data_IF_011028401311
#
_entry.id   IF_011028401311
#
_cell.length_a   1.000
_cell.length_b   1.000
_cell.length_c   1.000
_cell.angle_alpha   90.00
_cell.angle_beta   90.00
_cell.angle_gamma   90.00
#
_symmetry.space_group_name_H-M   'P 1'
#
loop_
_entity.id
_entity.type
_entity.pdbx_description
1 polymer ?
#
# COMPACT_ATOMS: atom_id res chain seq x y z
N UNK A 1 -17.87 -8.96 25.87
CA UNK A 1 -18.28 -7.78 25.47
C UNK A 1 -17.27 -7.70 24.08
N UNK A 2 -17.38 -7.09 23.27
CA UNK A 2 -16.46 -6.24 22.04
C UNK A 2 -15.41 -5.54 23.02
N UNK A 3 -14.21 -5.05 22.73
CA UNK A 3 -13.13 -4.27 23.33
C UNK A 3 -13.41 -3.21 22.34
N UNK A 4 -13.36 -2.04 23.17
CA UNK A 4 -13.21 -0.63 22.78
C UNK A 4 -11.68 -0.73 22.50
N UNK A 5 -11.97 0.09 21.18
CA UNK A 5 -10.70 0.44 20.06
C UNK A 5 -11.23 1.62 19.67
N UNK A 6 -10.36 2.81 19.55
CA UNK A 6 -9.78 3.85 18.98
C UNK A 6 -8.94 3.93 18.40
N UNK A 7 -8.42 4.87 17.41
CA UNK A 7 -7.16 5.11 16.48
C UNK A 7 -7.46 6.49 15.82
N UNK A 8 -6.05 7.31 16.43
CA UNK A 8 -6.61 8.88 15.88
C UNK A 8 -4.83 9.46 15.50
N UNK A 9 -5.10 10.15 14.06
CA UNK A 9 -4.31 11.16 13.93
C UNK A 9 -4.03 12.44 14.67
N UNK A 10 -3.40 13.16 14.85
CA UNK A 10 -3.17 14.35 16.07
C UNK A 10 -2.28 15.10 15.68
N UNK A 11 -2.76 16.88 15.15
CA UNK A 11 -1.37 17.97 15.54
C UNK A 11 -1.22 18.31 16.38
N UNK A 12 -2.29 18.09 17.51
CA UNK A 12 -2.23 18.15 18.96
C UNK A 12 -1.07 17.53 19.89
N UNK A 13 -0.54 18.45 21.12
CA UNK A 13 0.66 17.73 21.78
C UNK A 13 -0.41 16.54 22.62
N UNK A 14 0.24 14.97 22.57
CA UNK A 14 -0.37 14.11 23.36
C UNK A 14 0.05 14.65 24.67
N UNK A 15 -0.62 14.10 25.55
CA UNK A 15 -1.37 14.00 27.05
C UNK A 15 -1.26 12.64 27.55
N UNK A 16 -0.16 11.85 28.16
CA UNK A 16 -0.13 10.37 27.98
C UNK A 16 -1.41 10.38 29.49
N UNK A 17 -0.74 11.60 30.66
CA UNK A 17 -1.81 10.83 31.89
C UNK A 17 -3.78 11.11 31.27
N UNK A 18 -3.97 11.73 29.77
CA UNK A 18 -5.18 12.33 29.32
C UNK A 18 -5.55 11.04 28.69
N UNK A 19 -4.46 10.20 28.15
CA UNK A 19 -5.10 9.35 27.00
C UNK A 19 -5.45 7.56 27.73
N UNK A 20 -4.31 7.49 29.20
CA UNK A 20 -4.07 6.62 29.95
C UNK A 20 -5.76 6.32 30.70
N UNK A 21 -6.63 7.10 30.88
CA UNK A 21 -7.83 7.66 31.37
C UNK A 21 -8.86 6.54 30.45
N UNK A 22 -8.85 6.33 29.14
CA UNK A 22 -9.71 5.78 28.08
C UNK A 22 -9.17 3.97 28.15
N UNK A 23 -8.74 3.61 29.42
CA UNK A 23 -8.08 2.11 29.58
C UNK A 23 -8.37 1.82 31.03
N UNK A 24 -9.18 2.72 31.71
CA UNK A 24 -10.00 2.42 33.06
C UNK A 24 -11.11 1.56 32.70
N UNK A 25 -11.18 0.54 32.89
CA UNK A 25 -12.04 -1.32 32.39
C UNK A 25 -11.89 -1.78 33.92
N UNK A 26 -12.83 -2.16 34.73
CA UNK A 26 -12.89 -2.43 36.03
C UNK A 26 -12.65 -4.39 35.83
N UNK A 27 -12.84 -4.60 34.42
CA UNK A 27 -12.04 -6.27 34.21
C UNK A 27 -10.86 -5.96 33.68
N UNK A 28 -10.30 -5.17 33.65
CA UNK A 28 -8.73 -5.69 33.63
C UNK A 28 -7.59 -5.54 34.53
N UNK A 29 -7.19 -6.73 34.80
CA UNK A 29 -5.89 -7.11 35.74
C UNK A 29 -4.87 -6.78 35.61
N UNK A 30 -4.42 -6.25 33.76
CA UNK A 30 -3.12 -5.20 33.22
C UNK A 30 -3.31 -4.32 32.64
N UNK A 31 -2.59 -3.44 32.39
CA UNK A 31 -2.64 -1.99 31.59
C UNK A 31 -1.01 -1.99 31.16
N UNK A 32 -1.18 -1.70 29.86
CA UNK A 32 0.45 -1.46 29.27
C UNK A 32 0.09 0.03 28.52
N UNK A 33 1.22 1.29 28.79
CA UNK A 33 1.06 1.91 27.70
C UNK A 33 2.71 2.03 27.57
N UNK A 34 2.67 2.37 25.76
CA UNK A 34 3.72 2.60 25.37
C UNK A 34 4.03 4.40 24.82
N UNK A 35 5.24 5.05 25.07
CA UNK A 35 5.33 6.18 24.37
C UNK A 35 6.56 6.52 23.77
N UNK A 36 6.56 6.51 22.34
CA UNK A 36 7.73 6.67 21.50
C UNK A 36 7.42 7.89 21.29
N UNK A 37 9.12 8.36 21.92
CA UNK A 37 9.26 10.25 21.65
C UNK A 37 10.48 10.86 20.86
N UNK A 38 10.64 11.82 20.55
CA UNK A 38 11.35 12.43 19.28
C UNK A 38 12.82 12.10 20.21
N UNK A 39 14.21 11.61 19.92
CA UNK A 39 15.02 11.63 20.58
C UNK A 39 16.20 12.68 19.53
N UNK A 40 17.39 13.14 20.67
CA UNK A 40 18.24 14.35 20.24
C UNK A 40 19.34 13.65 19.46
N UNK A 41 19.63 12.16 19.07
CA UNK A 41 20.13 11.64 17.61
C UNK A 41 19.23 10.47 17.34
N UNK A 42 20.49 9.95 15.77
CA UNK A 42 19.75 9.27 14.90
C UNK A 42 20.74 8.52 14.11
N UNK A 43 21.39 7.58 14.45
CA UNK A 43 22.45 6.87 13.78
C UNK A 43 24.09 7.95 13.68
N UNK A 44 24.16 8.27 15.38
CA UNK A 44 25.28 8.84 15.97
C UNK A 44 24.98 10.27 15.63
N UNK A 45 23.94 10.72 14.99
CA UNK A 45 23.82 12.33 14.24
C UNK A 45 23.05 12.84 15.09
N UNK A 46 23.15 14.05 15.57
CA UNK A 46 22.19 14.86 16.47
C UNK A 46 21.21 15.56 15.51
N UNK A 47 19.78 15.36 16.18
CA UNK A 47 18.81 15.36 15.51
C UNK A 47 17.95 16.63 16.19
N UNK A 48 17.32 17.74 15.51
CA UNK A 48 17.24 19.17 16.04
C UNK A 48 15.43 19.17 16.55
N UNK A 49 14.94 18.33 15.40
CA UNK A 49 13.36 17.92 15.35
C UNK A 49 12.68 16.97 14.03
N UNK A 50 11.81 16.65 14.17
CA UNK A 50 10.90 15.97 13.45
C UNK A 50 9.80 16.59 13.15
N UNK A 51 9.69 15.69 11.98
CA UNK A 51 8.06 16.35 11.12
C UNK A 51 7.62 14.91 10.68
N UNK A 52 6.36 14.56 10.91
CA UNK A 52 5.62 13.55 11.05
C UNK A 52 4.45 13.95 9.99
N UNK A 53 4.50 13.58 8.24
CA UNK A 53 3.10 13.68 7.41
C UNK A 53 2.43 12.30 7.52
N UNK A 54 1.77 12.52 7.59
CA UNK A 54 0.04 11.64 7.86
C UNK A 54 -0.71 12.07 6.86
N UNK A 55 -1.72 10.44 6.18
CA UNK A 55 -2.54 10.78 5.61
C UNK A 55 -3.69 10.47 6.39
N UNK A 56 -4.43 11.33 7.16
CA UNK A 56 -5.32 10.92 8.07
C UNK A 56 -6.21 10.03 7.85
N UNK A 57 -7.16 10.54 6.58
CA UNK A 57 -8.38 9.42 6.26
C UNK A 57 -8.04 7.87 6.40
N UNK A 58 -6.64 7.96 5.35
CA UNK A 58 -6.40 6.06 5.47
C UNK A 58 -5.62 5.75 6.91
N UNK A 59 -4.83 6.79 7.66
CA UNK A 59 -4.16 6.15 8.54
C UNK A 59 -5.03 5.74 9.61
N UNK A 60 -6.52 6.89 9.86
CA UNK A 60 -6.81 6.68 10.92
C UNK A 60 -7.70 5.00 10.58
N UNK A 61 -8.41 4.72 9.33
CA UNK A 61 -8.92 3.57 8.77
C UNK A 61 -7.82 2.10 9.13
N UNK A 62 -6.83 2.21 8.68
CA UNK A 62 -5.59 1.46 8.95
C UNK A 62 -5.23 1.00 10.38
N UNK A 63 -5.11 2.13 11.35
CA UNK A 63 -4.80 2.23 12.63
C UNK A 63 -5.70 1.34 13.95
N UNK A 64 -7.11 1.65 13.13
CA UNK A 64 -8.35 1.70 13.71
C UNK A 64 -8.64 -0.16 13.33
N UNK A 65 -8.39 -0.26 12.33
CA UNK A 65 -8.41 -1.64 11.65
C UNK A 65 -7.35 -2.42 12.21
N UNK A 66 -6.13 -2.47 12.57
CA UNK A 66 -5.00 -3.20 13.26
C UNK A 66 -5.49 -3.25 14.75
N UNK A 67 -6.24 -1.83 15.55
CA UNK A 67 -6.73 -1.97 17.01
C UNK A 67 -7.71 -3.43 17.30
N UNK A 68 -8.26 -3.03 16.55
CA UNK A 68 -9.65 -4.06 16.26
C UNK A 68 -8.87 -5.66 16.12
N UNK A 69 -8.01 -5.93 15.46
CA UNK A 69 -7.99 -7.15 15.05
C UNK A 69 -7.08 -7.38 15.85
N UNK A 70 -6.01 -6.98 16.72
CA UNK A 70 -5.28 -7.22 17.42
C UNK A 70 -6.08 -7.19 19.41
N UNK A 71 -7.08 -6.79 19.01
CA UNK A 71 -7.64 -6.45 20.39
C UNK A 71 -8.65 -7.90 20.60
N UNK A 72 -9.09 -8.55 19.47
CA UNK A 72 -9.55 -9.92 19.41
C UNK A 72 -8.76 -10.71 19.44
N UNK A 73 -7.60 -10.90 18.58
CA UNK A 73 -6.33 -11.76 19.03
C UNK A 73 -6.05 -12.04 20.29
N UNK A 74 -5.90 -10.79 21.17
CA UNK A 74 -5.35 -11.12 22.32
C UNK A 74 -6.24 -10.95 23.70
N UNK A 75 -7.71 -10.74 23.02
CA UNK A 75 -8.80 -10.97 24.23
C UNK A 75 -8.69 -9.88 24.65
N UNK A 76 -8.10 -8.45 24.23
CA UNK A 76 -8.46 -7.02 25.01
C UNK A 76 -9.48 -6.66 24.97
N UNK A 77 -10.03 -5.92 26.89
CA UNK A 77 -10.61 -5.07 26.73
C UNK A 77 -10.95 -3.79 26.55
N UNK A 78 -9.57 -2.96 26.66
CA UNK A 78 -9.09 -1.61 25.63
C UNK A 78 -8.41 -1.75 24.51
N UNK A 79 -8.57 -1.10 23.52
CA UNK A 79 -7.16 -0.60 22.75
C UNK A 79 -7.21 0.48 22.56
N UNK A 80 -6.20 1.38 22.82
CA UNK A 80 -6.19 3.33 22.25
C UNK A 80 -5.22 3.06 21.51
N UNK A 81 -4.62 4.23 20.76
CA UNK A 81 -3.74 4.69 20.17
C UNK A 81 -4.00 5.60 19.39
N UNK A 82 -2.79 6.72 19.65
CA UNK A 82 -2.47 8.19 18.75
C UNK A 82 -1.42 8.60 18.29
N UNK A 83 -0.98 8.82 16.84
CA UNK A 83 -0.03 9.28 16.46
C UNK A 83 -0.16 10.94 16.01
N UNK A 84 0.63 11.42 16.32
CA UNK A 84 1.48 12.75 16.01
C UNK A 84 1.17 13.09 14.62
N UNK A 85 0.97 14.12 13.84
CA UNK A 85 1.29 14.82 12.59
C UNK A 85 2.08 16.29 13.22
N UNK A 86 2.72 16.98 12.22
CA UNK A 86 3.02 17.78 12.01
C UNK A 86 4.60 17.76 12.97
N UNK A 87 5.58 19.00 13.15
CA UNK A 87 6.85 19.21 13.73
C UNK A 87 6.33 19.05 15.06
N UNK A 88 7.36 18.17 15.58
CA UNK A 88 7.71 17.73 17.38
C UNK A 88 9.15 18.35 17.38
N UNK A 89 9.47 18.43 18.37
CA UNK A 89 10.61 18.92 19.49
C UNK A 89 11.00 17.61 19.77
N UNK A 90 12.26 18.11 20.74
CA UNK A 90 13.00 16.66 21.40
C UNK A 90 12.15 16.37 22.74
N UNK A 91 12.24 15.19 23.13
CA UNK A 91 11.50 14.53 23.84
C UNK A 91 10.01 14.70 23.82
N UNK A 92 9.45 15.21 22.87
CA UNK A 92 7.63 15.16 22.59
C UNK A 92 6.90 13.80 22.42
N UNK A 93 6.03 13.26 22.62
CA UNK A 93 5.58 12.20 22.55
C UNK A 93 5.27 12.33 20.88
N UNK A 94 5.93 11.48 20.03
CA UNK A 94 5.51 10.76 18.35
C UNK A 94 3.69 9.68 18.54
N UNK A 95 4.06 8.70 19.16
CA UNK A 95 3.00 8.07 19.25
C UNK A 95 3.04 7.41 20.71
N UNK A 96 1.54 6.90 20.89
CA UNK A 96 1.56 6.72 22.08
C UNK A 96 0.40 5.80 22.14
N UNK A 97 0.22 4.20 22.64
CA UNK A 97 0.09 3.03 22.85
C UNK A 97 -0.48 2.77 23.96
N UNK A 98 -1.70 2.51 24.30
CA UNK A 98 -2.21 1.84 25.91
C UNK A 98 -3.32 0.96 25.27
N UNK A 99 -3.21 -0.39 26.11
CA UNK A 99 -4.05 -1.56 26.23
C UNK A 99 -4.36 -1.98 27.14
N UNK A 100 -5.63 -2.62 27.27
CA UNK A 100 -6.06 -3.09 28.82
C UNK A 100 -6.60 -4.40 28.63
N UNK A 101 -5.98 -5.58 29.60
CA UNK A 101 -6.38 -6.78 29.26
C UNK A 101 -6.59 -8.01 30.68
N UNK A 102 -7.31 -8.86 30.95
CA UNK A 102 -7.21 -9.15 31.84
C UNK A 102 -6.37 -9.96 32.67
N UNK A 103 -5.20 -10.15 32.10
CA UNK A 103 -3.64 -10.77 32.15
C UNK A 103 -2.85 -9.48 31.49
N UNK A 104 -1.53 -9.86 32.05
CA UNK A 104 -0.42 -8.89 31.33
C UNK A 104 0.18 -9.73 30.46
N UNK A 105 0.52 -11.10 30.10
CA UNK A 105 0.68 -11.57 29.22
C UNK A 105 0.01 -11.02 27.68
N UNK A 106 -1.20 -10.84 28.10
CA UNK A 106 -2.01 -10.55 26.61
C UNK A 106 -1.44 -9.33 26.46
N UNK A 107 -1.53 -7.87 27.86
CA UNK A 107 -1.33 -7.05 27.42
C UNK A 107 -0.02 -6.82 26.86
N UNK A 108 1.03 -7.20 26.94
CA UNK A 108 2.50 -6.68 26.77
C UNK A 108 2.83 -7.36 25.19
N UNK A 109 1.83 -8.04 25.04
CA UNK A 109 2.27 -9.19 23.70
C UNK A 109 0.97 -8.32 22.44
N UNK A 110 0.12 -7.75 22.91
CA UNK A 110 -1.05 -7.04 22.03
C UNK A 110 0.09 -5.61 21.87
N UNK A 111 0.30 -4.81 22.81
CA UNK A 111 1.04 -3.66 22.83
C UNK A 111 2.28 -3.42 21.77
N UNK A 112 2.86 -4.65 22.02
CA UNK A 112 3.81 -5.07 20.99
C UNK A 112 3.53 -4.93 19.88
N UNK A 113 2.46 -6.26 19.73
CA UNK A 113 1.93 -6.53 17.70
C UNK A 113 1.15 -4.77 17.21
N UNK A 114 0.68 -4.36 18.27
CA UNK A 114 0.16 -3.29 18.01
C UNK A 114 1.41 -1.95 17.31
N UNK A 115 2.25 -1.66 18.13
CA UNK A 115 3.22 -0.90 18.02
C UNK A 115 4.17 -1.40 16.63
N UNK A 116 4.53 -2.45 16.46
CA UNK A 116 5.21 -2.92 14.88
C UNK A 116 4.24 -2.94 13.91
N UNK A 117 3.28 -3.45 14.13
CA UNK A 117 2.40 -3.18 12.67
C UNK A 117 1.88 -1.21 12.68
N UNK A 118 1.44 -0.65 13.64
CA UNK A 118 1.42 0.81 13.20
C UNK A 118 2.87 1.29 12.88
N UNK A 119 4.23 1.05 13.11
CA UNK A 119 4.95 1.06 12.47
C UNK A 119 5.24 0.91 10.69
N UNK A 120 4.48 -0.30 10.31
CA UNK A 120 4.94 -0.69 8.96
C UNK A 120 3.22 -0.93 8.03
N UNK A 121 2.32 -0.58 8.51
CA UNK A 121 1.21 -0.41 8.31
C UNK A 121 0.75 1.05 8.45
N UNK A 122 0.92 2.10 8.68
CA UNK A 122 0.54 3.56 8.73
C UNK A 122 1.17 4.32 7.59
N UNK A 123 0.26 5.15 7.09
CA UNK A 123 0.76 5.79 5.71
C UNK A 123 1.26 7.23 6.33
N UNK A 124 2.14 6.74 7.29
CA UNK A 124 3.27 8.01 8.42
C UNK A 124 4.50 8.38 7.51
N UNK A 125 4.74 9.44 7.28
CA UNK A 125 6.07 9.71 6.66
C UNK A 125 6.79 10.53 8.05
N UNK A 126 8.72 10.11 8.31
CA UNK A 126 8.98 11.42 9.44
C UNK A 126 10.27 11.70 8.55
N UNK A 127 10.36 13.17 8.47
CA UNK A 127 10.89 13.90 8.15
C UNK A 127 11.81 14.17 9.32
N UNK A 128 13.24 13.76 9.65
CA UNK A 128 14.06 14.60 10.09
C UNK A 128 14.86 15.63 10.03
N UNK A 129 14.91 16.48 11.02
CA UNK A 129 15.90 17.74 10.52
C UNK A 129 17.25 17.41 11.97
N UNK A 130 17.95 18.06 11.30
CA UNK A 130 19.20 17.41 11.72
C UNK A 130 19.76 18.56 12.11
N UNK A 131 20.98 18.83 12.90
CA UNK A 131 21.30 19.67 13.79
C UNK A 131 22.72 20.95 12.87
N UNK A 132 22.98 20.30 11.84
CA UNK A 132 24.02 20.26 10.76
C UNK A 132 22.67 21.35 9.62
N UNK A 133 21.58 20.99 9.75
CA UNK A 133 20.97 21.58 8.35
C UNK A 133 20.25 20.31 7.58
N UNK A 134 21.05 19.60 7.49
CA UNK A 134 20.42 18.40 6.33
C UNK A 134 19.09 18.02 7.08
N UNK A 135 18.44 17.48 6.13
CA UNK A 135 17.13 17.44 6.27
C UNK A 135 16.55 15.74 5.40
N UNK A 136 16.45 14.82 6.02
CA UNK A 136 15.89 13.65 5.70
C UNK A 136 14.81 12.86 6.19
N UNK A 137 14.05 12.25 5.07
CA UNK A 137 12.69 11.97 4.93
C UNK A 137 12.85 10.37 5.56
N UNK A 138 12.18 9.65 6.66
CA UNK A 138 12.17 8.11 6.78
C UNK A 138 10.69 7.86 6.53
N UNK A 139 10.73 7.18 5.55
CA UNK A 139 8.89 6.04 5.71
C UNK A 139 8.94 4.90 6.57
N UNK A 140 7.87 4.41 6.02
CA UNK A 140 7.59 3.05 6.68
C UNK A 140 8.48 2.12 6.50
N UNK A 141 9.18 2.26 5.11
CA UNK A 141 9.92 0.84 4.92
C UNK A 141 11.82 2.26 4.31
N UNK A 142 12.03 3.15 5.16
CA UNK A 142 13.01 3.48 4.91
C UNK A 142 12.56 5.04 3.58
N UNK A 143 11.50 5.03 3.24
CA UNK A 143 11.15 6.02 2.18
C UNK A 143 10.65 8.06 2.48
N UNK A 144 10.97 8.36 1.54
CA UNK A 144 10.39 9.59 2.06
C UNK A 144 9.15 9.94 1.68
N UNK A 145 8.49 10.76 1.56
CA UNK A 145 7.52 11.76 1.07
C UNK A 145 7.27 12.94 0.23
N UNK A 146 9.02 13.62 0.14
CA UNK A 146 9.68 14.23 -0.79
C UNK A 146 9.90 13.29 -2.09
N UNK A 147 9.86 11.94 -2.29
CA UNK A 147 10.44 11.57 -3.63
C UNK A 147 8.94 11.72 -4.48
N UNK A 148 8.11 12.36 -3.99
CA UNK A 148 6.91 12.40 -4.83
C UNK A 148 7.56 14.28 -5.70
N UNK A 149 8.77 14.94 -5.06
CA UNK A 149 9.12 15.57 -5.66
C UNK A 149 11.06 16.14 -6.14
N UNK A 150 11.60 15.13 -5.85
CA UNK A 150 12.67 15.08 -5.39
C UNK A 150 13.29 14.01 -6.59
N UNK A 151 14.37 14.36 -7.52
CA UNK A 151 15.08 13.89 -8.48
C UNK A 151 16.19 12.74 -7.71
N UNK A 152 15.43 11.36 -6.87
CA UNK A 152 16.14 10.63 -6.23
C UNK A 152 15.65 9.67 -7.00
N UNK A 153 17.28 8.72 -7.69
CA UNK A 153 17.62 7.68 -8.56
C UNK A 153 16.67 6.77 -8.63
N UNK A 154 15.39 6.99 -8.53
CA UNK A 154 14.20 5.95 -9.05
C UNK A 154 14.48 6.15 -10.31
N UNK A 155 14.75 4.97 -11.58
CA UNK A 155 15.16 5.11 -13.01
C UNK A 155 13.49 5.56 -13.11
N UNK A 156 13.58 6.44 -14.32
CA UNK A 156 12.48 6.42 -15.22
C UNK A 156 12.42 5.50 -15.99
N UNK A 157 11.00 5.15 -15.75
CA UNK A 157 10.28 3.51 -16.62
C UNK A 157 10.21 4.02 -18.55
N UNK A 158 11.13 3.54 -19.62
CA UNK A 158 10.88 3.73 -21.03
C UNK A 158 10.31 4.10 -21.68
N UNK A 159 9.10 2.83 -21.09
CA UNK A 159 7.86 2.57 -21.57
C UNK A 159 6.96 3.28 -22.06
N UNK A 160 6.01 3.04 -23.16
CA UNK A 160 4.90 3.90 -23.56
C UNK A 160 3.52 3.01 -23.08
N UNK A 161 2.36 4.16 -22.66
CA UNK A 161 1.57 3.71 -22.15
C UNK A 161 0.48 3.52 -23.61
N UNK A 162 -0.40 2.65 -23.98
CA UNK A 162 -1.23 2.47 -25.25
C UNK A 162 -2.64 2.69 -24.48
N UNK A 163 -3.18 2.30 -23.57
CA UNK A 163 -4.13 1.83 -23.08
C UNK A 163 -4.20 1.34 -21.81
N UNK A 164 -5.39 2.02 -21.01
CA UNK A 164 -5.78 2.11 -19.84
C UNK A 164 -7.17 1.14 -19.71
N UNK A 165 -7.38 0.22 -18.49
CA UNK A 165 -8.30 -0.61 -18.41
C UNK A 165 -8.67 -0.51 -17.52
N UNK A 166 -9.96 -0.55 -17.16
CA UNK A 166 -10.73 -0.23 -15.41
C UNK A 166 -11.68 -1.49 -15.62
N UNK A 167 -12.32 -2.11 -14.26
CA UNK A 167 -13.24 -2.94 -14.05
C UNK A 167 -13.81 -2.61 -13.23
N UNK A 168 -14.73 -2.49 -12.49
CA UNK A 168 -15.67 -2.65 -11.26
C UNK A 168 -15.74 -3.83 -10.35
N UNK A 169 -15.46 -4.94 -11.03
CA UNK A 169 -15.83 -6.08 -10.46
C UNK A 169 -14.45 -6.94 -10.80
N UNK A 170 -14.34 -8.24 -10.33
CA UNK A 170 -14.29 -9.70 -10.59
C UNK A 170 -15.34 -10.55 -11.25
N UNK A 171 -14.80 -10.89 -12.54
CA UNK A 171 -15.36 -12.34 -13.74
C UNK A 171 -14.96 -13.37 -12.78
N UNK A 172 -13.74 -13.57 -12.59
CA UNK A 172 -13.52 -15.20 -11.83
C UNK A 172 -12.95 -15.05 -10.25
N UNK A 173 -13.82 -15.48 -9.58
CA UNK A 173 -13.44 -15.48 -8.04
C UNK A 173 -13.60 -16.71 -7.31
N UNK A 174 -11.87 -17.04 -7.84
CA UNK A 174 -10.84 -17.75 -6.50
C UNK A 174 -10.81 -19.37 -6.91
N UNK A 175 -11.87 -20.23 -7.67
CA UNK A 175 -11.78 -21.47 -7.71
C UNK A 175 -12.60 -22.05 -9.17
N UNK A 176 -11.71 -23.00 -9.72
CA UNK A 176 -11.63 -23.38 -10.86
C UNK A 176 -13.35 -24.58 -10.37
N UNK A 177 -14.38 -24.18 -12.17
CA UNK A 177 -15.88 -24.60 -11.87
C UNK A 177 -16.45 -23.64 -11.50
N UNK A 178 -16.58 -22.22 -10.94
CA UNK A 178 -17.48 -21.30 -10.81
C UNK A 178 -17.84 -20.52 -11.84
N UNK A 179 -18.92 -20.14 -12.33
CA UNK A 179 -19.24 -19.67 -13.29
C UNK A 179 -19.19 -17.90 -13.24
N UNK A 180 -18.27 -17.49 -14.53
CA UNK A 180 -18.08 -16.26 -14.72
C UNK A 180 -19.11 -15.25 -14.61
N UNK A 181 -18.43 -14.19 -13.92
CA UNK A 181 -19.31 -12.53 -13.67
C UNK A 181 -19.10 -12.21 -14.69
N UNK A 182 -19.79 -11.32 -15.18
CA UNK A 182 -19.72 -10.39 -16.02
C UNK A 182 -19.80 -9.18 -16.07
N UNK A 183 -18.43 -8.63 -15.59
CA UNK A 183 -18.11 -7.05 -15.16
C UNK A 183 -17.37 -6.47 -16.64
N UNK A 184 -18.02 -5.84 -17.39
CA UNK A 184 -17.57 -4.96 -18.01
C UNK A 184 -16.26 -4.45 -17.87
N UNK A 185 -15.47 -4.55 -18.99
CA UNK A 185 -13.60 -3.37 -19.11
C UNK A 185 -14.77 -2.31 -19.41
N UNK A 186 -13.77 -1.26 -19.18
CA UNK A 186 -13.98 0.23 -20.06
C UNK A 186 -12.38 0.29 -19.88
N UNK A 187 -12.35 1.30 -20.85
CA UNK A 187 -10.67 1.95 -21.61
C UNK A 187 -11.33 3.34 -21.58
N UNK A 188 -10.37 3.56 -20.81
CA UNK A 188 -10.19 5.33 -20.28
C UNK A 188 -9.06 5.95 -20.85
N UNK A 189 -8.90 7.22 -21.42
CA UNK A 189 -8.15 7.90 -21.99
C UNK A 189 -7.26 8.19 -20.69
N UNK A 190 -7.48 8.28 -19.21
CA UNK A 190 -6.53 8.81 -18.32
C UNK A 190 -6.85 8.17 -16.91
N UNK A 191 -6.27 7.95 -15.91
CA UNK A 191 -6.42 7.54 -14.80
C UNK A 191 -5.83 8.01 -13.28
N UNK A 192 -6.11 8.59 -12.54
CA UNK A 192 -6.01 8.92 -11.50
C UNK A 192 -5.24 7.48 -10.34
N UNK A 193 -4.12 8.07 -10.27
CA UNK A 193 -3.46 6.84 -9.08
C UNK A 193 -3.31 7.23 -8.15
N UNK A 194 -3.44 6.70 -6.87
CA UNK A 194 -3.33 6.62 -5.59
C UNK A 194 -2.86 5.74 -4.85
N UNK A 195 -1.88 6.48 -4.24
CA UNK A 195 -0.78 6.03 -3.47
C UNK A 195 -1.40 5.04 -2.30
N UNK A 196 -0.59 3.57 -2.15
CA UNK A 196 -1.75 2.58 -1.32
C UNK A 196 -2.32 2.17 -1.88
N UNK A 197 -3.24 2.85 -2.61
CA UNK A 197 -4.75 2.50 -3.01
C UNK A 197 -5.33 1.75 -4.16
N UNK A 198 -4.44 2.48 -5.36
CA UNK A 198 -4.78 1.95 -6.51
C UNK A 198 -5.09 2.84 -7.70
N UNK A 199 -5.79 2.05 -8.61
CA UNK A 199 -6.01 3.11 -10.00
C UNK A 199 -7.75 3.38 -9.21
N UNK A 200 -8.25 4.45 -9.57
CA UNK A 200 -9.55 5.16 -8.74
C UNK A 200 -10.53 4.83 -10.37
N UNK A 201 -11.34 3.88 -9.70
CA UNK A 201 -12.42 3.38 -10.43
C UNK A 201 -12.23 1.71 -10.82
N UNK A 202 -10.96 0.73 -10.73
CA UNK A 202 -10.78 -0.23 -10.52
C UNK A 202 -11.31 -0.88 -9.37
N UNK A 203 -11.78 -2.07 -9.13
CA UNK A 203 -12.24 -2.99 -8.38
C UNK A 203 -10.96 -3.48 -7.51
N UNK A 204 -9.37 -3.04 -7.63
CA UNK A 204 -8.47 -3.16 -6.43
C UNK A 204 -8.50 -1.87 -5.98
N UNK A 205 -8.93 -0.61 -6.05
CA UNK A 205 -8.96 0.58 -5.36
C UNK A 205 -9.24 0.18 -4.17
N UNK A 206 -8.45 0.50 -3.23
CA UNK A 206 -8.72 0.36 -1.46
C UNK A 206 -9.03 -0.89 -1.20
N UNK A 207 -8.60 -2.09 -2.08
CA UNK A 207 -9.10 -3.36 -1.89
C UNK A 207 -8.39 -4.12 -0.26
N UNK A 208 -7.70 -3.88 -0.12
CA UNK A 208 -6.88 -4.13 1.41
C UNK A 208 -5.69 -3.12 1.34
N UNK A 209 -5.13 -3.08 2.50
CA UNK A 209 -3.68 -2.29 2.79
C UNK A 209 -2.39 -2.81 2.27
N UNK A 210 -1.90 -1.93 1.49
CA UNK A 210 -0.61 -2.67 1.20
C UNK A 210 -0.55 -3.37 -0.05
N UNK A 211 -1.94 -3.90 -0.66
CA UNK A 211 -2.13 -4.84 -1.72
C UNK A 211 -1.09 -4.60 -2.84
N UNK A 212 0.08 -5.79 -3.21
CA UNK A 212 0.75 -6.08 -4.07
C UNK A 212 0.29 -6.20 -5.39
N UNK A 213 -0.94 -5.87 -5.73
CA UNK A 213 -1.65 -6.06 -7.34
C UNK A 213 -2.51 -4.45 -7.26
N UNK A 214 -2.31 -3.51 -6.80
CA UNK A 214 -2.94 -1.88 -6.76
C UNK A 214 -3.02 -1.67 -7.99
N UNK A 215 -2.07 -2.17 -9.48
CA UNK A 215 -2.21 -2.16 -10.41
C UNK A 215 -1.23 -3.02 -11.30
N UNK A 216 -2.00 -3.46 -12.65
CA UNK A 216 -1.08 -4.57 -13.35
C UNK A 216 -0.64 -3.59 -14.77
N UNK A 217 0.58 -3.67 -15.29
CA UNK A 217 1.26 -3.63 -16.48
C UNK A 217 1.00 -4.52 -16.85
N UNK A 218 0.52 -4.71 -19.00
CA UNK A 218 0.76 -5.99 -19.67
C UNK A 218 1.52 -5.55 -20.72
N UNK A 219 2.62 -6.44 -21.19
CA UNK A 219 2.91 -6.26 -22.48
C UNK A 219 2.11 -5.99 -24.02
N UNK A 220 2.30 -4.89 -25.02
CA UNK A 220 1.39 -5.17 -25.99
C UNK A 220 2.10 -6.52 -26.72
N UNK A 221 3.73 -6.02 -26.56
CA UNK A 221 4.07 -7.34 -27.57
C UNK A 221 3.79 -8.83 -27.11
N UNK A 222 3.65 -9.05 -25.78
CA UNK A 222 2.64 -10.39 -26.02
C UNK A 222 0.99 -10.31 -26.32
N UNK A 223 0.24 -9.12 -25.99
CA UNK A 223 -1.04 -9.39 -27.06
C UNK A 223 -0.20 -9.92 -28.35
N UNK A 224 -0.12 -9.03 -29.06
CA UNK A 224 0.08 -9.36 -30.58
C UNK A 224 1.19 -10.91 -30.92
N UNK A 225 1.52 -11.71 -29.74
CA UNK A 225 2.40 -12.74 -29.61
C UNK A 225 0.97 -13.78 -29.79
N UNK A 226 0.22 -13.76 -29.08
CA UNK A 226 -1.05 -14.47 -28.59
C UNK A 226 -1.75 -14.36 -29.55
N UNK A 227 -2.22 -13.16 -30.13
CA UNK A 227 -2.99 -13.24 -31.85
C UNK A 227 -2.08 -14.11 -32.64
N UNK A 228 -0.78 -14.12 -32.93
CA UNK A 228 -0.12 -14.64 -33.98
C UNK A 228 -0.69 -15.94 -33.62
N UNK A 229 0.02 -16.43 -32.44
CA UNK A 229 0.36 -17.68 -32.26
C UNK A 229 -1.13 -18.69 -32.16
N UNK A 230 -2.11 -18.28 -31.38
CA UNK A 230 -3.87 -18.79 -31.69
C UNK A 230 -4.16 -18.29 -32.86
N UNK A 231 -4.29 -17.67 -33.97
CA UNK A 231 -4.75 -17.21 -34.96
C UNK A 231 -5.89 -16.42 -34.81
N UNK A 232 -5.81 -15.72 -33.41
CA UNK A 232 -7.07 -14.50 -33.27
C UNK A 232 -6.85 -13.12 -32.88
N UNK A 233 -6.84 -12.84 -34.43
CA UNK A 233 -6.24 -11.63 -34.73
C UNK A 233 -7.07 -9.90 -34.17
N UNK A 234 -8.17 -10.53 -33.98
CA UNK A 234 -9.29 -9.35 -33.58
C UNK A 234 -9.58 -9.31 -31.99
N UNK A 235 -8.41 -10.35 -31.20
CA UNK A 235 -8.84 -10.21 -29.50
C UNK A 235 -8.31 -9.10 -28.92
N UNK A 236 -9.23 -8.27 -27.71
CA UNK A 236 -9.05 -7.34 -27.80
C UNK A 236 -7.97 -7.39 -26.24
N UNK A 237 -7.22 -5.90 -26.73
CA UNK A 237 -6.20 -5.86 -25.20
C UNK A 237 -6.67 -6.53 -23.84
N UNK A 238 -8.28 -5.97 -23.73
CA UNK A 238 -8.83 -5.99 -22.59
C UNK A 238 -9.39 -7.57 -22.32
N UNK A 239 -9.18 -8.52 -23.43
CA UNK A 239 -9.61 -9.76 -22.75
C UNK A 239 -8.66 -10.63 -21.72
N UNK A 240 -7.60 -9.72 -21.89
CA UNK A 240 -6.82 -10.14 -20.43
C UNK A 240 -6.50 -9.54 -19.29
N UNK A 241 -7.81 -8.70 -19.36
CA UNK A 241 -7.47 -7.75 -17.98
C UNK A 241 -6.73 -7.38 -16.77
N UNK A 242 -6.09 -6.99 -18.17
CA UNK A 242 -4.92 -6.15 -17.29
C UNK A 242 -5.19 -4.67 -17.20
N UNK A 243 -4.53 -3.67 -16.33
CA UNK A 243 -5.14 -1.95 -16.31
C UNK A 243 -4.48 -1.50 -16.92
N UNK A 244 -3.08 -1.58 -17.61
CA UNK A 244 -1.81 -0.57 -18.09
C UNK A 244 -1.32 -1.84 -19.50
N UNK A 245 -1.54 -1.24 -20.66
CA UNK A 245 -1.08 -1.70 -22.04
C UNK A 245 0.23 -0.85 -22.21
N UNK A 246 1.27 -1.37 -22.06
CA UNK A 246 2.34 -1.07 -22.17
C UNK A 246 3.57 -1.53 -23.51
N UNK A 247 4.20 -0.89 -23.89
CA UNK A 247 5.62 -1.71 -24.80
C UNK A 247 6.60 -0.66 -24.08
N UNK A 248 7.86 -1.51 -24.83
CA UNK A 248 9.86 -0.95 -24.48
C UNK A 248 9.90 -1.35 -23.59
N UNK A 249 9.42 -2.26 -22.70
CA UNK A 249 10.29 -2.48 -21.74
C UNK A 249 10.07 -4.24 -21.30
N UNK A 250 10.40 -4.49 -20.24
CA UNK A 250 10.80 -6.15 -20.10
C UNK A 250 10.52 -6.09 -18.55
N UNK A 251 8.78 -6.21 -18.67
CA UNK A 251 8.37 -6.64 -17.26
C UNK A 251 8.71 -7.79 -16.18
N UNK A 252 9.30 -8.35 -16.01
CA UNK A 252 10.21 -9.19 -15.28
C UNK A 252 11.08 -8.37 -14.61
N UNK A 253 11.79 -8.00 -15.59
CA UNK A 253 12.69 -7.04 -14.82
C UNK A 253 13.03 -5.98 -13.68
N UNK A 254 11.39 -5.58 -13.41
CA UNK A 254 11.03 -4.21 -12.39
C UNK A 254 10.41 -4.88 -11.32
N UNK A 255 10.22 -6.16 -11.15
CA UNK A 255 10.12 -6.99 -9.68
C UNK A 255 11.06 -6.80 -8.82
N UNK A 256 10.31 -6.01 -7.97
CA UNK A 256 11.48 -5.49 -6.66
C UNK A 256 11.87 -4.68 -6.70
N UNK A 257 11.54 -3.63 -7.77
CA UNK A 257 12.09 -2.38 -7.68
C UNK A 257 11.66 -1.19 -7.85
N UNK A 258 11.30 -0.18 -7.97
CA UNK A 258 10.96 0.95 -7.68
C UNK A 258 11.12 1.85 -9.53
N UNK A 259 9.82 2.32 -9.80
CA UNK A 259 10.76 3.09 -11.17
C UNK A 259 9.26 3.98 -11.58
N UNK A 260 10.13 5.01 -11.92
CA UNK A 260 8.67 6.40 -12.22
C UNK A 260 8.28 5.72 -13.63
N UNK A 261 6.87 6.49 -13.86
CA UNK A 261 6.25 6.53 -15.20
C UNK A 261 5.16 7.22 -15.02
N UNK A 262 5.67 8.17 -15.88
CA UNK A 262 4.57 9.80 -15.98
C UNK A 262 4.56 10.20 -14.85
N UNK A 263 5.77 10.65 -14.01
CA UNK A 263 5.93 11.36 -12.89
C UNK A 263 5.04 10.58 -11.81
N UNK A 264 4.49 9.50 -11.92
CA UNK A 264 4.27 8.68 -10.74
C UNK A 264 4.98 7.48 -10.56
N UNK A 265 5.52 7.37 -8.70
CA UNK A 265 6.40 6.02 -8.40
C UNK A 265 5.30 4.58 -8.03
N UNK A 266 5.65 3.68 -9.04
CA UNK A 266 5.71 2.50 -8.60
C UNK A 266 6.86 1.63 -8.03
N UNK A 267 6.58 0.71 -7.34
CA UNK A 267 7.06 -0.78 -7.06
C UNK A 267 6.45 -2.05 -8.06
N UNK A 268 7.23 -2.36 -8.91
CA UNK A 268 6.65 -3.71 -8.98
C UNK A 268 6.97 -4.97 -8.19
N UNK A 269 6.00 -5.50 -7.70
CA UNK A 269 6.02 -6.34 -6.66
C UNK A 269 6.15 -7.90 -7.03
N UNK A 270 5.28 -8.29 -7.93
CA UNK A 270 5.22 -9.87 -8.20
C UNK A 270 4.84 -10.01 -9.65
N UNK A 271 5.67 -11.39 -10.70
CA UNK A 271 4.69 -11.37 -11.68
C UNK A 271 3.04 -11.79 -11.15
N UNK A 272 2.08 -10.99 -12.21
CA UNK A 272 0.92 -11.43 -12.60
C UNK A 272 0.83 -12.82 -13.20
N UNK A 273 0.95 -13.78 -12.53
CA UNK A 273 0.97 -15.47 -12.99
C UNK A 273 -0.33 -15.50 -13.78
N UNK A 274 -0.39 -16.00 -15.37
CA UNK A 274 -1.50 -16.64 -15.98
C UNK A 274 -2.23 -17.51 -14.92
N UNK A 275 -3.45 -17.35 -15.48
CA UNK A 275 -3.91 -18.87 -14.42
C UNK A 275 -4.73 -19.36 -15.31
N UNK A 276 -5.86 -20.60 -15.27
CA UNK A 276 -6.67 -21.06 -16.25
C UNK A 276 -7.73 -20.55 -16.72
N UNK A 277 -8.41 -19.65 -16.27
CA UNK A 277 -9.28 -18.58 -16.64
C UNK A 277 -8.74 -17.52 -18.18
N UNK A 278 -7.00 -17.51 -18.37
CA UNK A 278 -6.73 -17.00 -19.54
C UNK A 278 -7.00 -17.94 -20.94
N UNK A 279 -7.17 -19.69 -20.57
CA UNK A 279 -7.73 -20.35 -21.93
C UNK A 279 -9.06 -19.97 -21.41
N UNK A 280 -10.25 -19.66 -20.69
CA UNK A 280 -11.07 -19.08 -21.00
C UNK A 280 -11.38 -18.18 -21.61
N UNK A 281 -11.09 -16.84 -21.38
CA UNK A 281 -10.97 -15.86 -22.00
C UNK A 281 -10.53 -15.72 -23.30
N UNK A 282 -9.51 -16.67 -23.54
CA UNK A 282 -8.49 -16.07 -24.59
C UNK A 282 -8.82 -17.53 -25.87
N UNK A 283 -8.29 -18.46 -25.05
CA UNK A 283 -8.44 -19.95 -25.75
C UNK A 283 -7.57 -21.05 -24.92
N UNK A 284 -8.03 -22.68 -25.51
CA UNK A 284 -7.28 -23.40 -24.54
C UNK A 284 -5.75 -23.19 -25.48
N UNK A 285 -4.77 -23.60 -23.90
CA UNK A 285 -3.45 -23.53 -24.17
C UNK A 285 -2.72 -21.67 -23.40
N UNK A 286 -3.60 -20.73 -23.92
CA UNK A 286 -2.96 -19.57 -23.55
C UNK A 286 -2.60 -19.21 -22.39
N UNK A 287 -2.60 -20.30 -21.18
CA UNK A 287 -2.14 -20.09 -19.85
C UNK A 287 -0.77 -20.80 -19.90
N UNK A 288 -0.46 -22.02 -20.04
CA UNK A 288 1.09 -22.50 -20.43
C UNK A 288 1.54 -21.34 -21.66
N UNK A 289 1.34 -21.06 -22.37
CA UNK A 289 1.75 -20.05 -23.69
C UNK A 289 2.09 -19.04 -23.09
N UNK A 290 1.54 -18.26 -21.93
CA UNK A 290 2.39 -17.08 -21.11
C UNK A 290 2.84 -17.16 -19.83
N UNK A 291 3.23 -18.55 -19.46
CA UNK A 291 3.81 -18.42 -18.47
C UNK A 291 5.57 -18.31 -18.50
N UNK A 292 6.08 -18.58 -19.66
CA UNK A 292 7.26 -17.89 -19.91
C UNK A 292 7.91 -16.20 -19.76
N UNK A 293 8.63 -16.17 -19.02
CA UNK A 293 9.34 -14.52 -19.62
C UNK A 293 8.55 -13.35 -19.09
N UNK A 294 7.40 -13.97 -17.85
CA UNK A 294 6.87 -12.97 -16.72
C UNK A 294 5.68 -12.46 -17.91
N UNK A 295 4.95 -13.67 -19.14
CA UNK A 295 4.19 -13.32 -20.23
C UNK A 295 1.98 -12.65 -19.60
N UNK A 296 2.36 -13.09 -17.70
CA UNK A 296 1.23 -12.66 -17.47
C UNK A 296 1.09 -11.06 -17.15
N UNK A 297 2.24 -10.08 -16.99
CA UNK A 297 2.33 -9.03 -16.53
C UNK A 297 3.16 -8.87 -15.34
N UNK A 298 2.89 -7.48 -14.65
CA UNK A 298 3.66 -7.45 -13.63
C UNK A 298 2.89 -6.92 -12.82
N UNK A 299 2.72 -7.23 -11.67
CA UNK A 299 1.29 -6.21 -10.64
C UNK A 299 2.55 -5.30 -9.51
N UNK A 300 2.08 -4.33 -9.94
CA UNK A 300 2.37 -3.12 -8.78
C UNK A 300 2.16 -2.27 -7.33
N UNK A 301 2.64 -1.72 -6.81
CA UNK A 301 1.82 -0.73 -5.99
C UNK A 301 2.51 0.30 -6.67
N UNK A 302 1.21 1.23 -6.53
CA UNK A 302 1.59 2.94 -6.47
C UNK A 302 2.10 3.18 -5.26
N UNK A 303 3.21 3.97 -5.38
CA UNK A 303 4.11 4.49 -4.21
C UNK A 303 3.52 6.22 -3.77
N UNK A 304 3.09 6.94 -5.48
CA UNK A 304 2.67 8.28 -4.95
C UNK A 304 1.52 8.63 -6.14
N UNK A 305 0.53 9.62 -5.61
CA UNK A 305 -0.48 10.34 -6.55
C UNK A 305 -0.24 10.71 -7.50
N UNK A 306 -0.78 10.75 -8.81
CA UNK A 306 -1.08 11.43 -9.69
C UNK A 306 -1.82 10.85 -11.12
N UNK A 307 -1.20 11.31 -12.54
CA UNK A 307 -2.53 10.85 -13.46
C UNK A 307 -1.89 10.46 -14.41
N UNK A 308 -1.93 8.61 -14.68
CA UNK A 308 -2.06 8.26 -16.12
C UNK A 308 -2.45 8.66 -17.24
N UNK A 309 -1.62 8.89 -18.50
CA UNK A 309 -2.74 9.02 -19.98
C UNK A 309 -2.10 7.84 -20.72
N UNK A 310 -3.25 7.70 -21.56
CA UNK A 310 -2.70 6.79 -22.84
C UNK A 310 -2.37 7.41 -23.88
N UNK A 311 -1.20 7.20 -24.75
CA UNK A 311 -0.96 7.99 -25.56
C UNK A 311 0.81 8.61 -26.09
N UNK A 312 0.60 8.70 -23.97
CA UNK A 312 1.80 9.85 -23.94
C UNK A 312 3.08 8.60 -23.57
N UNK A 313 4.54 9.15 -23.84
CA UNK A 313 5.40 8.67 -23.58
C UNK A 313 5.79 8.55 -22.04
N UNK A 314 6.21 7.82 -20.96
CA UNK A 314 6.80 7.86 -19.73
C UNK A 314 7.52 8.97 -19.47
#
# INVERSE_FOLDING_TARGET
>A
MPAIVSFAISSARLEPAVLARALDEPGAGAVVTFEGRVRNHNAGQAVARLEYQAYPALANKTGRAILEQEAQRHGLLNAHAVHRSGELGIGEVAVWVGVAAAHRDAAFNASRAILERLKHELPIWKKECYADGRVEWVGPDNRSPETGLAHSGVPEWPGQLHAIYLSEGHDFRGRHGQQRMDHGIIQVGQVECVAGMGLRGDRYFGYQPDYKGQVTFFDAAVVESVRSHFKVPALPAAAFRRNLLVSGVRLGEWIGKGFRFQGVEFEGSEECRPCYWMDSAVGAGVEEFLKPNCGGGLRARILSDGVLRAGVPG
#
